data_IF_485924551482
#
_entry.id   IF_485924551482
#
_cell.length_a   1.000
_cell.length_b   1.000
_cell.length_c   1.000
_cell.angle_alpha   90.00
_cell.angle_beta   90.00
_cell.angle_gamma   90.00
#
_symmetry.space_group_name_H-M   'P 1'
#
loop_
_entity.id
_entity.type
_entity.pdbx_description
1 polymer ?
#
# COMPACT_ATOMS: atom_id res chain seq x y z
N UNK A 1 23.20 0.86 -11.05
CA UNK A 1 22.40 1.17 -11.53
C UNK A 1 20.86 0.49 -11.51
N UNK A 2 20.37 0.55 -10.98
CA UNK A 2 18.74 -0.54 -10.83
C UNK A 2 18.26 0.14 -12.20
N UNK A 3 17.79 0.09 -13.08
CA UNK A 3 16.89 0.32 -14.20
C UNK A 3 15.26 -0.20 -13.36
N UNK A 4 14.43 0.45 -13.03
CA UNK A 4 13.39 0.56 -12.61
C UNK A 4 12.56 -0.07 -13.41
N UNK A 5 11.51 -1.35 -13.73
CA UNK A 5 10.84 -1.93 -14.15
C UNK A 5 9.85 -0.55 -14.97
N UNK A 6 9.82 -0.83 -16.40
CA UNK A 6 8.60 -0.14 -17.02
C UNK A 6 6.90 -0.36 -16.80
N UNK A 7 5.92 -0.15 -16.31
CA UNK A 7 5.12 -0.18 -15.52
C UNK A 7 3.66 0.24 -16.47
N UNK A 8 2.66 -0.67 -16.77
CA UNK A 8 1.63 -0.50 -17.04
C UNK A 8 0.65 0.36 -17.11
N UNK A 9 0.69 1.39 -17.39
CA UNK A 9 -0.82 2.48 -17.11
C UNK A 9 -1.99 1.84 -16.61
N UNK A 10 -2.05 1.75 -15.76
CA UNK A 10 -3.83 1.80 -15.60
C UNK A 10 -4.79 2.65 -14.83
N UNK A 11 -5.71 2.78 -14.62
CA UNK A 11 -6.97 3.50 -14.58
C UNK A 11 -6.59 3.77 -12.75
N UNK A 12 -6.50 5.26 -12.41
CA UNK A 12 -6.16 5.52 -10.84
C UNK A 12 -7.74 4.97 -10.62
N UNK A 13 -8.77 5.04 -10.91
CA UNK A 13 -9.85 4.12 -9.83
C UNK A 13 -10.13 3.06 -9.42
N UNK A 14 -9.47 1.81 -10.58
CA UNK A 14 -9.61 1.13 -10.23
C UNK A 14 -8.06 0.44 -9.71
N UNK A 15 -7.44 1.48 -9.37
CA UNK A 15 -5.79 0.81 -8.48
C UNK A 15 -6.42 1.25 -6.93
N UNK A 16 -7.55 2.23 -7.22
CA UNK A 16 -8.07 2.77 -5.76
C UNK A 16 -8.85 2.10 -5.19
N UNK A 17 -9.81 1.27 -5.84
CA UNK A 17 -10.81 0.26 -5.74
C UNK A 17 -10.11 -0.90 -4.90
N UNK A 18 -9.02 -0.91 -6.16
CA UNK A 18 -8.38 -2.14 -5.23
C UNK A 18 -7.25 -2.41 -4.33
N UNK A 19 -6.67 -1.42 -4.20
CA UNK A 19 -5.95 -1.16 -3.30
C UNK A 19 -6.79 -0.97 -1.89
N UNK A 20 -7.89 -0.11 -1.71
CA UNK A 20 -8.73 0.33 -0.94
C UNK A 20 -9.48 -1.24 -0.10
N UNK A 21 -9.98 -2.23 -1.36
CA UNK A 21 -10.53 -3.54 -1.03
C UNK A 21 -9.58 -4.26 -0.07
N UNK A 22 -7.63 -4.34 -0.51
CA UNK A 22 -7.41 -4.88 0.16
C UNK A 22 -6.67 -3.99 1.44
N UNK A 23 -6.92 -2.82 2.00
CA UNK A 23 -6.63 -2.16 2.71
C UNK A 23 -7.94 -1.87 3.88
N UNK A 24 -8.84 -2.64 3.45
CA UNK A 24 -9.96 -2.65 4.11
C UNK A 24 -10.17 -3.80 5.12
N UNK A 25 -10.28 -4.27 6.62
CA UNK A 25 -10.58 -5.12 7.54
C UNK A 25 -11.81 -5.57 7.51
N UNK A 26 -11.80 -6.55 6.91
CA UNK A 26 -13.68 -7.58 6.83
C UNK A 26 -14.14 -7.93 7.94
N UNK A 27 -13.37 -8.04 9.04
CA UNK A 27 -13.69 -8.51 10.58
C UNK A 27 -14.00 -7.53 11.41
N UNK A 28 -14.05 -6.25 11.08
CA UNK A 28 -14.09 -5.07 11.65
C UNK A 28 -15.72 -4.67 11.34
N UNK A 29 -16.74 -4.45 12.22
CA UNK A 29 -18.45 -4.32 11.51
C UNK A 29 -18.97 -2.76 12.32
N UNK A 30 -18.60 -1.28 11.80
CA UNK A 30 -18.87 -1.81 10.14
C UNK A 30 -16.94 -1.85 9.96
N UNK A 31 -17.06 -2.53 7.60
CA UNK A 31 -15.84 -2.54 7.78
C UNK A 31 -15.02 -1.30 7.57
N UNK A 32 -14.22 -0.96 8.04
CA UNK A 32 -13.18 -0.03 7.97
C UNK A 32 -12.16 0.05 6.90
N UNK A 33 -12.27 1.20 5.89
CA UNK A 33 -10.93 1.81 5.09
C UNK A 33 -10.32 2.31 5.74
N UNK A 34 -8.77 1.81 5.47
CA UNK A 34 -7.60 2.74 5.87
C UNK A 34 -7.00 3.41 5.11
N UNK A 35 -7.19 2.98 3.82
CA UNK A 35 -6.54 3.92 2.38
C UNK A 35 -6.94 5.40 2.60
N UNK A 36 -6.31 6.74 2.69
CA UNK A 36 -6.28 7.65 2.47
C UNK A 36 -5.96 8.49 1.34
N UNK A 37 -4.90 8.11 0.53
CA UNK A 37 -4.91 8.64 -0.71
C UNK A 37 -3.91 7.60 -1.43
N UNK A 38 -3.94 7.57 -2.67
CA UNK A 38 -3.13 7.01 -3.69
C UNK A 38 -2.64 8.42 -4.88
N UNK A 39 -1.49 8.43 -5.08
CA UNK A 39 -0.83 9.08 -5.84
C UNK A 39 -0.44 8.19 -6.81
N UNK A 40 -0.62 8.91 -7.90
CA UNK A 40 0.72 8.16 -9.34
C UNK A 40 1.55 9.17 -9.60
N UNK A 41 2.59 8.49 -9.98
CA UNK A 41 3.53 9.14 -10.36
C UNK A 41 4.07 9.28 -12.09
N UNK A 42 4.85 9.78 -12.12
CA UNK A 42 5.24 9.70 -13.87
C UNK A 42 5.75 8.70 -14.59
N UNK A 43 5.89 7.88 -14.39
CA UNK A 43 6.50 6.20 -14.34
C UNK A 43 5.75 5.39 -14.28
N UNK A 44 4.31 5.90 -13.83
CA UNK A 44 3.06 5.22 -13.60
C UNK A 44 3.08 3.93 -12.47
N UNK A 45 3.79 4.10 -11.60
CA UNK A 45 3.85 3.33 -10.20
C UNK A 45 2.87 4.09 -9.52
N UNK A 46 2.57 3.75 -8.49
CA UNK A 46 1.16 4.41 -7.52
C UNK A 46 2.09 4.14 -5.91
N UNK A 47 1.32 5.45 -5.50
CA UNK A 47 2.13 5.37 -3.57
C UNK A 47 0.58 5.08 -3.05
N UNK A 48 0.43 3.75 -2.19
CA UNK A 48 -0.79 4.27 -1.89
C UNK A 48 -0.49 4.87 -0.38
N UNK A 49 -1.31 5.62 0.15
CA UNK A 49 -0.80 6.44 1.77
C UNK A 49 -2.55 5.69 2.57
N UNK A 50 -1.77 5.11 3.69
CA UNK A 50 -3.12 4.70 4.51
C UNK A 50 -2.63 4.77 6.17
N UNK A 51 -4.05 4.51 7.11
CA UNK A 51 -3.98 5.42 8.06
C UNK A 51 -2.97 4.00 8.94
N UNK A 52 -2.28 4.47 10.52
CA UNK A 52 -1.59 3.42 10.95
C UNK A 52 -2.69 2.29 11.90
N UNK A 53 -3.54 2.72 11.83
CA UNK A 53 -4.51 1.83 12.70
C UNK A 53 -4.70 0.59 11.63
N UNK A 54 -4.93 0.32 10.62
CA UNK A 54 -4.53 -0.55 9.31
C UNK A 54 -3.56 -1.87 10.31
N UNK A 55 -2.70 -1.93 11.24
CA UNK A 55 -1.65 -2.43 11.86
C UNK A 55 -2.23 -2.19 12.97
N UNK A 56 -2.80 -3.50 13.38
CA UNK A 56 -3.01 -3.11 14.86
C UNK A 56 -1.69 -3.79 15.28
N UNK A 57 -1.53 -2.93 16.06
CA UNK A 57 0.11 -3.11 16.77
C UNK A 57 -0.03 -3.45 18.53
N UNK A 58 1.20 -4.34 18.50
CA UNK A 58 0.78 -4.62 20.23
C UNK A 58 1.01 -3.65 20.73
N UNK A 59 0.34 -3.39 22.38
CA UNK A 59 0.88 -2.71 23.51
C UNK A 59 2.96 -2.37 23.36
N UNK A 60 2.81 -1.16 23.87
CA UNK A 60 4.58 -0.50 23.72
C UNK A 60 4.86 -1.02 22.34
N UNK A 61 3.91 -0.78 21.20
CA UNK A 61 4.88 -0.86 19.40
C UNK A 61 4.46 0.27 19.29
N UNK A 62 5.25 1.28 18.52
CA UNK A 62 4.86 2.26 17.77
C UNK A 62 5.25 2.45 16.48
N UNK A 63 5.88 1.44 15.69
CA UNK A 63 5.57 0.79 14.35
C UNK A 63 5.69 -0.32 14.23
N UNK A 64 5.01 -0.87 12.93
CA UNK A 64 4.25 -1.88 12.68
C UNK A 64 5.88 -2.63 12.63
N UNK A 65 6.15 -4.59 12.67
CA UNK A 65 7.17 -5.46 12.09
C UNK A 65 7.03 -5.19 10.67
N UNK A 66 8.85 -5.38 10.92
CA UNK A 66 8.89 -6.56 9.09
C UNK A 66 8.25 -7.74 8.63
N UNK A 67 7.47 -8.54 9.92
CA UNK A 67 6.55 -9.21 9.30
C UNK A 67 5.14 -8.76 8.75
N UNK A 68 5.10 -8.10 9.64
CA UNK A 68 3.51 -7.17 9.32
C UNK A 68 3.73 -6.75 8.07
N UNK A 69 4.51 -6.07 7.67
CA UNK A 69 5.06 -5.27 6.16
C UNK A 69 5.43 -6.25 5.06
N UNK A 70 5.48 -7.69 5.64
CA UNK A 70 5.52 -8.73 4.49
C UNK A 70 4.45 -9.13 4.32
N UNK A 71 3.56 -9.54 5.50
CA UNK A 71 2.68 -9.46 5.23
C UNK A 71 1.33 -9.71 4.39
N UNK A 72 1.63 -7.52 4.32
CA UNK A 72 0.79 -6.77 3.98
C UNK A 72 1.09 -6.73 2.28
N UNK A 73 2.52 -6.93 1.66
CA UNK A 73 3.12 -6.98 0.48
C UNK A 73 3.02 -8.46 -0.45
N UNK A 74 2.76 -9.42 0.62
CA UNK A 74 2.30 -11.05 0.36
C UNK A 74 0.40 -10.76 -0.08
N UNK A 75 0.13 -10.40 0.47
CA UNK A 75 -1.29 -10.15 0.98
C UNK A 75 -1.31 -9.00 -0.91
N UNK A 76 -1.10 -8.14 -1.45
CA UNK A 76 -0.78 -7.49 -2.48
C UNK A 76 -0.66 -8.41 -3.69
N UNK A 77 0.47 -8.95 -3.33
CA UNK A 77 1.08 -10.03 -4.47
C UNK A 77 0.04 -11.17 -4.91
N UNK A 78 -0.70 -11.80 -3.23
CA UNK A 78 -1.54 -12.67 -4.08
C UNK A 78 -2.85 -12.71 -4.24
N UNK A 79 -3.08 -11.38 -4.41
CA UNK A 79 -4.13 -10.99 -5.69
C UNK A 79 -3.80 -10.42 -7.28
N UNK A 80 -2.86 -9.85 -7.20
CA UNK A 80 -2.30 -9.79 -7.92
C UNK A 80 -0.85 -9.90 -8.32
N UNK A 81 -0.66 -11.17 -9.06
CA UNK A 81 1.03 -11.56 -9.37
C UNK A 81 1.87 -10.62 -10.07
N UNK A 82 1.33 -9.84 -11.11
CA UNK A 82 1.76 -8.59 -11.67
C UNK A 82 2.25 -7.65 -11.47
N UNK A 83 1.63 -7.09 -10.12
CA UNK A 83 2.36 -6.10 -9.18
C UNK A 83 3.67 -6.06 -8.98
N UNK A 84 4.22 -4.99 -9.30
CA UNK A 84 5.87 -4.82 -8.67
C UNK A 84 5.38 -3.69 -7.19
N UNK A 85 5.96 -4.61 -6.38
CA UNK A 85 6.31 -4.02 -5.03
C UNK A 85 7.71 -3.28 -4.67
N UNK A 86 7.84 -2.13 -3.98
CA UNK A 86 9.26 -1.31 -4.41
C UNK A 86 9.38 -2.00 -3.20
N UNK A 87 10.88 -2.19 -2.58
CA UNK A 87 11.12 -2.37 -1.43
C UNK A 87 11.12 -1.87 -0.08
N UNK A 88 11.17 -0.07 -0.28
CA UNK A 88 10.96 0.60 0.52
C UNK A 88 9.37 0.76 0.92
N UNK A 89 9.39 1.30 2.27
CA UNK A 89 8.05 1.18 2.69
C UNK A 89 8.57 2.19 4.08
N UNK A 90 7.41 3.17 4.56
CA UNK A 90 7.60 3.97 5.70
C UNK A 90 6.79 4.08 6.16
N UNK A 91 6.75 5.58 6.63
CA UNK A 91 5.92 6.26 7.19
C UNK A 91 6.34 8.16 6.66
N UNK A 92 5.15 9.12 6.36
CA UNK A 92 4.83 10.09 6.31
C UNK A 92 4.24 11.00 6.62
N UNK A 93 4.28 12.33 6.71
CA UNK A 93 3.58 12.91 7.77
C UNK A 93 3.00 13.89 6.68
N UNK A 94 1.89 13.67 6.69
CA UNK A 94 0.08 14.90 5.95
C UNK A 94 -0.36 15.35 6.74
N UNK A 95 -0.54 16.83 6.95
CA UNK A 95 -1.49 17.42 7.76
C UNK A 95 -1.26 17.44 9.43
N UNK A 96 0.10 17.04 9.69
CA UNK A 96 0.10 16.38 11.04
C UNK A 96 0.64 15.15 11.84
N UNK A 97 -0.66 14.23 10.52
CA UNK A 97 -1.05 12.91 11.32
C UNK A 97 0.49 11.92 10.06
N UNK A 98 0.62 10.96 11.04
CA UNK A 98 1.79 10.05 10.84
C UNK A 98 0.82 9.07 10.02
N UNK A 99 0.90 9.12 8.90
CA UNK A 99 0.67 7.67 8.00
C UNK A 99 1.52 6.81 7.51
N UNK A 100 1.08 5.59 6.93
CA UNK A 100 2.04 4.47 6.07
C UNK A 100 2.02 4.82 4.83
N UNK A 101 3.10 4.53 4.35
CA UNK A 101 3.12 4.07 2.83
C UNK A 101 3.93 3.42 2.22
N UNK A 102 3.13 2.60 1.10
CA UNK A 102 3.88 1.58 -0.05
C UNK A 102 3.69 2.14 -1.32
N UNK A 103 4.54 1.44 -2.43
CA UNK A 103 4.85 2.07 -3.65
C UNK A 103 4.74 0.91 -4.24
N UNK A 104 4.63 0.62 -5.32
CA UNK A 104 3.83 -0.31 -6.07
C UNK A 104 3.84 -0.06 -7.60
N UNK A 105 3.62 -1.17 -8.52
CA UNK A 105 3.44 -0.81 -9.75
C UNK A 105 3.14 -1.99 -10.66
N UNK A 106 2.44 -2.12 -11.72
CA UNK A 106 1.94 -3.19 -12.72
C UNK A 106 3.02 -3.26 -13.20
N UNK A 107 3.54 -4.19 -13.67
CA UNK A 107 4.89 -4.86 -15.21
C UNK A 107 4.15 -4.73 -16.21
N UNK A 108 4.48 -3.74 -17.33
CA UNK A 108 4.36 -3.85 -18.55
C UNK A 108 5.20 -5.10 -18.92
N UNK A 109 3.44 -6.36 -19.61
CA UNK A 109 3.16 -7.63 -19.92
C UNK A 109 4.41 -7.37 -20.75
#
# INVERSE_FOLDING_TARGET
>A
MSTLPKFRKMRRDDVEAFINALLTQKHELPPRQYLRQLIEYDDKHFRAIFEPSYFMLAEGQSEPSKSQWNNLKKKIKRHDSRIFLFKEHGTIQVAGEKLYYLDFGFFLE
#
